data_IF_924146810614
#
_entry.id   IF_924146810614
#
_cell.length_a   1.000
_cell.length_b   1.000
_cell.length_c   1.000
_cell.angle_alpha   90.00
_cell.angle_beta   90.00
_cell.angle_gamma   90.00
#
_symmetry.space_group_name_H-M   'P 1'
#
loop_
_entity.id
_entity.type
_entity.pdbx_description
1 polymer ?
#
# COMPACT_ATOMS: atom_id res chain seq x y z
N UNK A 1 4.08 -3.01 -5.52
CA UNK A 1 5.21 -3.36 -5.89
C UNK A 1 5.58 -2.60 -7.09
N UNK A 2 6.86 -2.05 -7.15
CA UNK A 2 6.99 -1.33 -8.22
C UNK A 2 8.71 -1.36 -8.39
N UNK A 3 9.02 -1.26 -9.79
CA UNK A 3 10.12 -1.13 -10.86
C UNK A 3 10.70 -0.25 -11.37
N UNK A 4 11.67 -0.18 -11.01
CA UNK A 4 12.91 0.90 -11.64
C UNK A 4 13.87 0.45 -12.27
N UNK A 5 13.82 1.00 -13.85
CA UNK A 5 15.09 0.43 -14.69
C UNK A 5 16.59 1.44 -14.21
N UNK A 6 16.89 0.48 -14.20
CA UNK A 6 18.58 1.49 -14.20
C UNK A 6 19.57 1.56 -13.00
N UNK A 7 20.72 2.45 -12.98
CA UNK A 7 21.48 1.95 -11.93
C UNK A 7 21.57 3.12 -10.73
N UNK A 8 21.10 4.80 -11.23
CA UNK A 8 21.45 5.48 -10.71
C UNK A 8 20.11 6.39 -10.63
N UNK A 9 19.29 6.63 -9.57
CA UNK A 9 18.03 7.17 -9.13
C UNK A 9 17.27 6.43 -10.13
N UNK A 10 16.87 5.03 -10.32
CA UNK A 10 16.06 4.43 -10.66
C UNK A 10 14.26 5.35 -10.69
N UNK A 11 13.50 5.77 -11.31
CA UNK A 11 11.89 6.27 -11.61
C UNK A 11 11.23 5.19 -11.01
N UNK A 12 10.35 4.32 -10.25
CA UNK A 12 9.78 3.48 -9.90
C UNK A 12 8.12 3.99 -10.19
N UNK A 13 7.75 3.97 -11.84
CA UNK A 13 6.96 4.53 -12.47
C UNK A 13 6.39 2.77 -12.89
N UNK A 14 6.64 1.75 -12.67
CA UNK A 14 6.48 0.70 -13.51
C UNK A 14 5.58 -0.18 -12.28
N UNK A 15 4.28 -0.79 -12.46
CA UNK A 15 3.98 -1.60 -11.45
C UNK A 15 4.36 -2.72 -11.79
N UNK A 16 4.16 -3.47 -10.68
CA UNK A 16 4.40 -5.24 -10.73
C UNK A 16 3.18 -5.72 -10.63
N UNK A 17 2.19 -5.13 -9.97
CA UNK A 17 1.35 -5.65 -8.89
C UNK A 17 -0.12 -5.04 -9.42
N UNK A 18 -0.66 -4.89 -10.56
CA UNK A 18 -1.90 -3.95 -10.89
C UNK A 18 -2.47 -5.34 -11.33
N UNK A 19 -3.53 -5.20 -10.99
CA UNK A 19 -4.12 -4.30 -9.40
C UNK A 19 -3.37 -4.84 -8.38
N UNK A 20 -3.50 -3.89 -7.38
CA UNK A 20 -3.19 -3.42 -5.94
C UNK A 20 -3.38 -5.18 -5.17
N UNK A 21 -2.43 -5.14 -4.45
CA UNK A 21 -2.82 -6.17 -3.38
C UNK A 21 -3.29 -5.88 -1.59
N UNK A 22 -4.44 -6.25 -1.47
CA UNK A 22 -4.85 -6.32 -0.01
C UNK A 22 -4.13 -7.32 0.82
N UNK A 23 -3.18 -7.14 1.59
CA UNK A 23 -2.49 -7.84 2.45
C UNK A 23 -3.18 -8.10 4.07
N UNK A 24 -3.80 -8.81 4.47
CA UNK A 24 -3.95 -9.09 5.73
C UNK A 24 -3.16 -10.28 6.89
N UNK A 25 -2.68 -9.64 8.22
CA UNK A 25 -2.41 -10.58 8.94
C UNK A 25 -1.08 -10.74 9.41
N UNK A 26 -0.22 -11.70 9.90
CA UNK A 26 0.77 -11.25 10.42
C UNK A 26 1.50 -12.65 9.59
N UNK A 27 2.93 -12.48 9.26
CA UNK A 27 3.51 -13.45 8.77
C UNK A 27 4.26 -12.84 7.38
N UNK A 28 5.00 -14.38 6.45
CA UNK A 28 5.30 -13.51 4.91
C UNK A 28 4.62 -13.70 4.48
N UNK A 29 4.51 -13.11 3.46
CA UNK A 29 3.28 -12.39 1.99
C UNK A 29 4.73 -13.28 0.78
N UNK A 30 4.73 -14.33 0.30
CA UNK A 30 6.02 -14.38 -0.81
C UNK A 30 4.98 -14.27 -2.21
N UNK A 31 5.10 -13.60 -3.26
CA UNK A 31 4.80 -13.81 -4.66
C UNK A 31 6.00 -14.67 -5.50
N UNK A 32 5.62 -16.12 -5.81
CA UNK A 32 6.37 -16.40 -6.33
C UNK A 32 6.43 -16.27 -7.82
N UNK A 33 6.03 -15.70 -8.42
CA UNK A 33 6.06 -15.24 -9.81
C UNK A 33 5.04 -13.28 -9.76
N UNK A 34 6.37 -12.64 -10.15
CA UNK A 34 5.29 -11.19 -10.83
C UNK A 34 5.51 -10.88 -12.15
N UNK A 35 4.93 -10.50 -12.72
CA UNK A 35 4.76 -10.62 -14.20
C UNK A 35 5.48 -9.08 -14.55
N UNK A 36 6.21 -9.08 -15.64
CA UNK A 36 6.17 -7.76 -15.91
C UNK A 36 5.12 -7.22 -17.21
N UNK A 37 4.86 -6.13 -16.75
CA UNK A 37 4.07 -5.10 -17.62
C UNK A 37 4.07 -5.87 -19.09
N UNK A 38 3.15 -5.44 -20.16
CA UNK A 38 3.35 -5.82 -21.64
C UNK A 38 4.37 -4.14 -22.25
N UNK A 39 5.38 -4.64 -22.85
CA UNK A 39 6.14 -3.27 -23.93
C UNK A 39 7.32 -3.43 -22.84
N UNK A 40 7.45 -4.16 -21.47
CA UNK A 40 8.83 -4.35 -20.50
C UNK A 40 9.28 -5.22 -20.88
N UNK A 41 10.46 -5.36 -21.85
CA UNK A 41 11.29 -6.54 -21.93
C UNK A 41 12.64 -5.91 -21.52
N UNK A 42 13.23 -6.20 -20.45
CA UNK A 42 14.64 -5.75 -20.58
C UNK A 42 15.58 -6.44 -20.89
N UNK A 43 16.83 -6.47 -21.42
CA UNK A 43 17.77 -7.47 -22.06
C UNK A 43 18.39 -8.24 -20.44
N UNK A 44 19.18 -9.26 -20.86
CA UNK A 44 20.21 -9.72 -19.81
C UNK A 44 21.20 -9.01 -19.71
N UNK A 45 21.33 -9.01 -18.09
CA UNK A 45 22.33 -8.08 -17.51
C UNK A 45 21.93 -6.82 -17.25
N UNK A 46 20.79 -6.63 -17.81
CA UNK A 46 19.35 -5.10 -17.14
C UNK A 46 19.67 -4.79 -15.57
N UNK A 47 20.76 -3.83 -14.69
CA UNK A 47 20.35 -3.58 -13.80
C UNK A 47 18.41 -2.78 -13.49
N UNK A 48 18.51 -3.08 -12.16
CA UNK A 48 16.68 -2.39 -11.93
C UNK A 48 16.98 -2.30 -10.87
N UNK A 49 16.07 -1.95 -9.83
CA UNK A 49 15.56 -2.20 -8.55
C UNK A 49 13.88 -2.14 -8.48
N UNK A 50 14.07 -2.86 -7.33
CA UNK A 50 12.09 -3.46 -6.96
C UNK A 50 12.30 -2.70 -5.92
N UNK A 51 10.95 -1.74 -5.44
CA UNK A 51 10.46 -1.34 -4.67
C UNK A 51 9.25 -1.99 -4.39
N UNK A 52 9.05 -2.56 -2.62
CA UNK A 52 8.00 -2.56 -1.89
C UNK A 52 7.25 -1.70 -1.56
N UNK A 53 6.59 -1.46 -1.45
CA UNK A 53 5.29 0.37 -1.01
C UNK A 53 4.08 -1.07 -0.25
N UNK A 54 4.32 -0.85 1.55
CA UNK A 54 3.49 -1.29 2.02
C UNK A 54 2.97 -0.57 2.85
N UNK A 55 1.79 -1.01 3.53
CA UNK A 55 0.81 0.07 3.83
C UNK A 55 0.70 -0.49 5.27
N UNK A 56 0.55 0.44 6.70
CA UNK A 56 0.33 -0.39 7.80
C UNK A 56 -0.92 0.12 8.25
N UNK A 57 -1.54 -0.56 9.29
CA UNK A 57 -2.88 -0.60 9.70
C UNK A 57 -3.28 0.89 10.10
N UNK A 58 -2.31 1.99 10.34
CA UNK A 58 -2.80 3.39 10.61
C UNK A 58 -2.39 4.24 9.56
N UNK A 59 -2.05 3.86 8.00
CA UNK A 59 -1.89 4.46 7.04
C UNK A 59 -0.64 4.93 7.03
N UNK A 60 0.63 4.51 7.61
CA UNK A 60 1.82 4.40 7.28
C UNK A 60 2.46 3.66 6.33
N UNK A 61 3.34 3.96 5.45
CA UNK A 61 3.94 3.32 4.08
C UNK A 61 5.28 3.36 4.19
N UNK A 62 5.65 2.14 4.61
CA UNK A 62 6.89 1.69 4.34
C UNK A 62 7.55 1.10 3.07
N UNK A 63 8.88 1.95 2.50
CA UNK A 63 9.35 1.65 1.17
C UNK A 63 11.10 0.63 2.00
N UNK A 64 10.73 -0.54 0.48
CA UNK A 64 11.97 -0.98 1.00
C UNK A 64 12.10 -1.22 -0.50
N UNK A 65 13.70 -1.59 -0.47
CA UNK A 65 14.15 -1.45 -2.31
C UNK A 65 15.04 -2.77 -2.13
N UNK A 66 14.92 -3.45 -3.50
CA UNK A 66 16.07 -3.98 -3.44
C UNK A 66 16.52 -4.37 -5.03
N UNK A 67 18.08 -3.84 -5.33
CA UNK A 67 18.93 -3.85 -6.38
C UNK A 67 18.51 -5.29 -6.98
N UNK A 68 18.39 -5.67 -8.67
CA UNK A 68 18.66 -6.33 -9.27
C UNK A 68 18.89 -6.48 -10.44
N UNK A 69 19.51 -7.38 -11.52
CA UNK A 69 20.20 -7.51 -12.50
C UNK A 69 19.81 -8.57 -13.37
N UNK A 70 18.42 -8.69 -13.70
CA UNK A 70 17.26 -9.67 -15.01
C UNK A 70 18.70 -10.25 -15.50
N UNK A 71 18.28 -11.74 -15.46
CA UNK A 71 19.02 -12.97 -16.25
C UNK A 71 17.64 -13.86 -17.04
N UNK A 72 18.52 -13.78 -18.26
CA UNK A 72 17.26 -15.08 -19.07
C UNK A 72 17.36 -16.21 -18.35
N UNK A 73 18.73 -16.50 -17.57
CA UNK A 73 18.61 -17.88 -16.92
C UNK A 73 18.25 -17.91 -15.22
N UNK A 74 17.46 -17.05 -14.72
CA UNK A 74 16.70 -16.73 -13.04
C UNK A 74 16.18 -17.78 -13.25
N UNK A 75 16.48 -18.88 -11.90
CA UNK A 75 15.48 -19.47 -11.73
C UNK A 75 14.29 -19.05 -10.90
N UNK A 76 13.32 -19.90 -10.43
CA UNK A 76 11.89 -19.57 -10.53
C UNK A 76 12.14 -20.14 -8.27
N UNK A 77 12.16 -19.33 -7.70
CA UNK A 77 12.30 -19.79 -6.39
C UNK A 77 11.57 -21.10 -5.81
N UNK A 78 12.01 -22.07 -5.29
CA UNK A 78 11.26 -23.44 -4.80
C UNK A 78 10.35 -23.25 -3.47
N UNK A 79 9.51 -23.90 -3.48
CA UNK A 79 8.23 -23.70 -2.53
C UNK A 79 8.67 -23.66 -1.12
N UNK A 80 10.14 -23.75 -0.51
CA UNK A 80 10.78 -24.00 0.53
C UNK A 80 10.82 -22.67 1.17
N UNK A 81 11.45 -21.64 -0.16
CA UNK A 81 11.90 -20.47 -0.43
C UNK A 81 10.82 -19.38 -0.05
N UNK A 82 9.89 -19.80 -1.31
CA UNK A 82 8.73 -18.58 -1.13
C UNK A 82 7.27 -19.40 -0.86
N UNK A 83 7.07 -19.10 0.29
CA UNK A 83 5.62 -19.65 0.84
C UNK A 83 4.94 -18.77 2.04
N UNK A 84 3.59 -18.47 1.47
CA UNK A 84 3.47 -18.07 2.57
C UNK A 84 2.56 -18.27 4.11
N UNK A 85 3.20 -17.35 4.92
CA UNK A 85 2.47 -18.25 5.87
C UNK A 85 0.77 -18.26 5.92
N UNK A 86 0.92 -19.23 7.26
CA UNK A 86 -0.69 -19.55 7.53
C UNK A 86 -2.13 -18.32 7.87
N UNK A 87 -1.51 -17.31 8.60
CA UNK A 87 -2.05 -16.00 9.23
C UNK A 87 -2.03 -14.98 8.14
N UNK A 88 -1.53 -15.26 6.58
CA UNK A 88 -1.30 -14.23 5.63
C UNK A 88 -2.37 -14.51 4.66
N UNK A 89 -3.33 -13.57 4.04
CA UNK A 89 -4.26 -13.43 3.17
C UNK A 89 -4.12 -12.36 2.77
N UNK A 90 -4.56 -12.67 0.85
CA UNK A 90 -4.25 -11.38 0.15
C UNK A 90 -5.24 -11.85 -0.77
N UNK A 91 -6.19 -10.25 -0.64
CA UNK A 91 -6.88 -9.85 -2.02
C UNK A 91 -6.78 -8.86 -2.88
N UNK A 92 -7.90 -8.83 -4.08
CA UNK A 92 -6.83 -7.96 -4.98
C UNK A 92 -8.15 -6.74 -4.28
N UNK A 93 -7.27 -5.29 -4.65
CA UNK A 93 -8.19 -4.27 -4.37
C UNK A 93 -9.11 -4.20 -5.41
N UNK A 94 -10.33 -4.00 -5.75
CA UNK A 94 -11.18 -3.69 -6.92
C UNK A 94 -11.02 -2.31 -6.65
N UNK A 95 -10.25 -1.75 -7.59
CA UNK A 95 -10.76 -0.41 -8.09
C UNK A 95 -12.34 0.15 -8.55
N UNK A 96 -13.00 0.53 -8.12
CA UNK A 96 -14.50 0.90 -8.32
C UNK A 96 -14.14 1.81 -9.85
N UNK A 97 -14.46 1.14 -10.58
CA UNK A 97 -14.64 1.36 -12.25
C UNK A 97 -15.54 0.49 -12.92
N UNK A 98 -16.25 1.05 -13.55
CA UNK A 98 -17.44 0.47 -14.21
C UNK A 98 -17.02 -1.41 -14.65
N UNK A 99 -18.16 -1.88 -13.89
CA UNK A 99 -17.90 -3.51 -13.98
C UNK A 99 -18.20 -3.55 -15.53
N UNK A 100 -17.22 -4.91 -15.59
CA UNK A 100 -17.29 -5.99 -16.99
C UNK A 100 -16.83 -6.90 -16.07
N UNK A 101 -17.92 -8.35 -15.42
CA UNK A 101 -17.24 -9.37 -15.16
C UNK A 101 -17.10 -10.19 -15.73
N UNK A 102 -16.25 -11.22 -15.93
CA UNK A 102 -15.91 -12.32 -15.92
C UNK A 102 -16.85 -13.62 -15.14
N UNK A 103 -17.74 -13.99 -15.57
CA UNK A 103 -18.08 -14.99 -14.84
C UNK A 103 -17.35 -16.19 -14.53
N UNK A 104 -18.18 -16.92 -13.00
CA UNK A 104 -17.89 -17.79 -11.92
C UNK A 104 -17.26 -19.06 -12.55
N UNK A 105 -16.67 -19.79 -11.71
CA UNK A 105 -16.97 -21.20 -11.66
C UNK A 105 -17.20 -21.74 -9.94
N UNK A 106 -18.21 -21.80 -9.66
CA UNK A 106 -18.83 -22.03 -8.52
C UNK A 106 -18.59 -23.20 -8.11
N UNK A 107 -18.38 -23.57 -6.66
CA UNK A 107 -18.87 -25.00 -6.48
C UNK A 107 -18.83 -24.56 -4.52
N UNK A 108 -19.48 -24.05 -3.71
CA UNK A 108 -20.26 -24.51 -2.67
C UNK A 108 -21.69 -24.25 -2.21
N UNK A 109 -22.10 -25.03 -1.57
CA UNK A 109 -24.04 -24.67 -1.58
C UNK A 109 -23.89 -24.07 -0.27
N UNK A 110 -24.92 -24.07 0.33
CA UNK A 110 -25.90 -23.69 1.22
C UNK A 110 -25.65 -22.18 1.98
N UNK A 111 -26.68 -21.47 2.30
CA UNK A 111 -27.78 -21.38 2.81
C UNK A 111 -27.94 -20.41 3.49
N UNK A 112 -29.18 -19.30 3.22
CA UNK A 112 -30.02 -18.25 4.80
C UNK A 112 -28.67 -17.39 5.06
N UNK A 113 -28.94 -16.40 5.14
CA UNK A 113 -30.32 -15.38 5.58
C UNK A 113 -29.92 -14.21 6.06
N UNK A 114 -31.62 -13.30 5.24
CA UNK A 114 -32.11 -12.31 5.38
C UNK A 114 -31.54 -11.47 6.12
N UNK A 115 -31.57 -9.71 5.88
CA UNK A 115 -32.74 -8.71 5.23
C UNK A 115 -32.22 -7.43 5.82
N UNK A 116 -32.72 -6.52 4.46
CA UNK A 116 -33.24 -5.36 4.91
C UNK A 116 -32.59 -3.84 5.79
N UNK A 117 -31.69 -3.02 5.65
CA UNK A 117 -32.71 -2.30 4.89
C UNK A 117 -33.33 -0.61 6.39
N UNK A 118 -32.79 0.22 6.27
CA UNK A 118 -33.34 1.45 6.04
C UNK A 118 -33.80 1.96 7.61
N UNK A 119 -33.24 4.00 7.51
CA UNK A 119 -34.07 4.78 7.45
C UNK A 119 -33.01 5.91 8.32
N UNK A 120 -33.74 6.90 7.80
CA UNK A 120 -32.94 8.30 7.74
C UNK A 120 -34.31 9.01 8.97
N UNK A 121 -33.99 10.24 9.96
CA UNK A 121 -34.55 11.36 9.83
C UNK A 121 -33.86 12.70 10.38
N UNK A 122 -33.53 13.65 9.54
CA UNK A 122 -34.30 15.01 10.13
C UNK A 122 -34.04 15.88 11.15
N UNK A 123 -33.27 16.75 10.61
CA UNK A 123 -32.98 18.35 11.16
C UNK A 123 -33.65 18.79 12.41
N UNK A 124 -32.76 19.80 13.34
CA UNK A 124 -33.84 20.68 14.37
C UNK A 124 -32.71 21.47 14.35
N UNK A 125 -32.63 22.77 14.33
CA UNK A 125 -31.46 24.02 14.58
C UNK A 125 -31.46 24.63 15.72
N UNK A 126 -30.34 25.41 16.48
CA UNK A 126 -30.76 26.66 17.68
C UNK A 126 -29.80 27.58 17.47
N UNK A 127 -30.00 28.65 17.39
CA UNK A 127 -29.26 29.98 17.23
C UNK A 127 -28.90 30.03 18.69
N UNK A 128 -27.68 30.83 19.28
CA UNK A 128 -27.05 32.05 18.67
C UNK A 128 -26.04 31.87 19.72
N UNK A 129 -24.94 32.98 19.00
CA UNK A 129 -24.24 33.91 20.53
C UNK A 129 -23.59 34.61 19.41
N UNK A 130 -23.06 36.17 19.61
CA UNK A 130 -21.82 36.62 19.07
C UNK A 130 -20.92 37.06 20.11
N UNK A 131 -20.05 37.33 19.52
CA UNK A 131 -18.55 37.58 20.80
C UNK A 131 -17.43 37.46 19.43
N UNK A 132 -17.56 39.08 18.94
CA UNK A 132 -15.64 39.44 18.51
C UNK A 132 -15.11 40.37 19.50
N UNK A 133 -13.45 39.69 19.71
CA UNK A 133 -12.59 40.26 20.24
C UNK A 133 -11.41 40.21 19.65
N UNK A 134 -10.46 40.66 19.04
CA UNK A 134 -9.07 40.93 18.28
C UNK A 134 -8.38 41.07 19.33
N UNK A 135 -7.18 40.66 19.74
CA UNK A 135 -6.35 40.68 19.88
C UNK A 135 -4.93 40.52 18.98
N UNK A 136 -4.09 41.02 18.49
CA UNK A 136 -2.74 41.31 18.54
C UNK A 136 -2.06 41.72 19.62
N UNK A 137 -0.75 40.80 19.59
CA UNK A 137 0.18 41.08 20.42
C UNK A 137 1.69 40.20 20.47
N UNK A 138 2.49 40.31 20.00
CA UNK A 138 3.81 39.97 19.53
C UNK A 138 4.61 39.81 20.89
N UNK A 139 5.19 39.24 20.90
CA UNK A 139 6.01 38.91 22.10
C UNK A 139 7.08 38.30 21.90
N UNK A 140 8.34 38.45 21.40
CA UNK A 140 9.96 37.83 21.42
C UNK A 140 10.21 38.05 22.40
N UNK A 141 10.78 37.11 23.14
CA UNK A 141 11.91 37.22 24.23
C UNK A 141 12.35 35.99 24.31
N UNK A 142 13.97 35.95 24.73
CA UNK A 142 14.85 35.25 24.36
C UNK A 142 15.07 34.85 25.72
N UNK A 143 15.54 32.76 25.63
CA UNK A 143 15.81 31.93 26.90
C UNK A 143 16.48 31.39 26.37
N UNK A 144 18.00 31.20 26.89
CA UNK A 144 19.32 30.57 26.42
C UNK A 144 18.65 29.26 27.17
N UNK A 145 18.80 28.43 26.23
CA UNK A 145 18.58 26.93 26.54
C UNK A 145 19.74 25.93 25.56
N UNK A 146 20.71 25.54 26.62
CA UNK A 146 21.85 24.71 25.86
C UNK A 146 20.75 23.54 25.41
N UNK A 147 21.56 23.25 24.13
CA UNK A 147 20.73 22.02 23.04
C UNK A 147 22.17 21.35 23.38
N UNK A 148 22.07 20.42 24.40
CA UNK A 148 22.89 18.81 24.57
C UNK A 148 21.99 18.01 24.00
N UNK A 149 21.95 17.84 22.54
CA UNK A 149 21.28 17.17 21.97
C UNK A 149 22.49 15.66 21.97
N UNK A 150 22.09 14.61 22.96
CA UNK A 150 22.71 13.41 23.55
C UNK A 150 21.79 12.53 22.21
N UNK A 151 22.18 12.08 21.23
CA UNK A 151 21.66 11.02 20.60
C UNK A 151 21.98 9.53 21.34
N UNK A 152 21.17 8.53 21.68
CA UNK A 152 20.86 7.72 22.09
C UNK A 152 21.89 6.20 22.00
N UNK A 153 21.70 5.38 22.58
CA UNK A 153 21.94 3.93 22.78
C UNK A 153 21.09 3.47 21.13
#
# INVERSE_FOLDING_TARGET
VNLGLGTHNPTFNISLTSPFLNETGNGTLCLPKVTLPAGISPADGTNASIQVVAFGEAGDAQYNCADITFRSNAKTLGADKCSNSTGVSVSVVAQKGNVSTPSASTSSAATSTSSAAASSSTKASAASAVGSSSVTGAGVVAGLGALLMSWFL
#
